data_IF_750175612055
#
_entry.id   IF_750175612055
#
_cell.length_a   1.000
_cell.length_b   1.000
_cell.length_c   1.000
_cell.angle_alpha   90.00
_cell.angle_beta   90.00
_cell.angle_gamma   90.00
#
_symmetry.space_group_name_H-M   'P 1'
#
loop_
_entity.id
_entity.type
_entity.pdbx_description
1 polymer ?
#
# COMPACT_ATOMS: atom_id res chain seq x y z
N UNK A 1 -3.74 28.28 -5.08
CA UNK A 1 -3.24 28.78 -3.86
C UNK A 1 -2.00 27.63 -3.17
N UNK A 2 -0.66 27.67 -2.85
CA UNK A 2 0.37 26.59 -2.48
C UNK A 2 -0.26 25.94 -1.63
N UNK A 3 -0.06 24.52 -2.32
CA UNK A 3 -0.26 23.38 -1.79
C UNK A 3 1.05 23.13 -0.59
N UNK A 4 0.60 23.18 0.83
CA UNK A 4 1.63 23.41 1.77
C UNK A 4 1.88 22.39 1.69
N UNK A 5 3.29 21.73 1.26
CA UNK A 5 4.15 20.71 1.09
C UNK A 5 4.33 20.22 2.78
N UNK A 6 3.57 20.70 3.53
CA UNK A 6 4.65 20.37 4.82
C UNK A 6 3.69 19.70 5.93
N UNK A 7 2.54 19.22 5.62
CA UNK A 7 2.02 18.52 6.78
C UNK A 7 1.24 17.17 6.02
N UNK A 8 2.52 17.05 4.93
CA UNK A 8 2.51 15.09 4.90
C UNK A 8 3.62 14.64 6.37
N UNK A 9 2.71 14.20 6.99
CA UNK A 9 3.05 13.44 8.12
C UNK A 9 4.19 12.60 7.42
N UNK A 10 5.38 12.15 8.58
CA UNK A 10 6.15 11.30 8.33
C UNK A 10 5.77 10.16 8.07
N UNK A 11 5.06 9.39 6.94
CA UNK A 11 4.37 8.01 6.45
C UNK A 11 5.97 7.00 7.37
N UNK A 12 6.76 6.95 6.90
CA UNK A 12 7.96 6.36 7.60
C UNK A 12 7.90 6.59 9.05
N UNK A 13 7.36 7.45 9.79
CA UNK A 13 7.56 7.27 11.15
C UNK A 13 6.30 6.51 11.38
N UNK A 14 4.83 7.15 10.69
CA UNK A 14 3.84 6.42 10.81
C UNK A 14 3.78 4.59 10.79
N UNK A 15 4.17 4.09 9.82
CA UNK A 15 4.40 3.08 9.85
C UNK A 15 4.94 2.28 11.22
N UNK A 16 4.70 2.69 11.81
CA UNK A 16 5.30 2.20 12.98
C UNK A 16 5.07 0.57 13.52
N UNK A 17 3.63 0.06 12.96
CA UNK A 17 3.31 -1.35 12.58
C UNK A 17 4.70 -2.04 11.80
N UNK A 18 5.11 -1.73 11.03
CA UNK A 18 5.82 -2.27 9.96
C UNK A 18 7.67 -2.33 10.78
N UNK A 19 7.96 -3.42 11.58
CA UNK A 19 9.47 -2.95 12.15
C UNK A 19 10.36 -3.12 11.07
N UNK A 20 10.17 -3.54 10.08
CA UNK A 20 11.09 -3.47 8.86
C UNK A 20 10.36 -2.56 7.71
N UNK A 21 11.17 -1.32 7.23
CA UNK A 21 10.65 -0.81 6.40
C UNK A 21 11.62 -0.18 5.69
N UNK A 22 11.18 0.59 4.46
CA UNK A 22 11.72 1.89 3.90
C UNK A 22 11.20 2.75 3.16
N UNK A 23 11.86 3.96 2.99
CA UNK A 23 11.59 4.76 1.86
C UNK A 23 12.16 5.09 0.56
N UNK A 24 11.44 4.77 -0.43
CA UNK A 24 12.09 5.20 -1.99
C UNK A 24 11.89 6.96 -2.22
N UNK A 25 12.54 7.54 -2.46
CA UNK A 25 12.15 8.86 -3.15
C UNK A 25 12.90 9.07 -4.16
N UNK A 26 12.00 9.39 -5.49
CA UNK A 26 12.33 10.19 -6.20
C UNK A 26 13.08 11.26 -6.50
N UNK A 27 14.06 11.60 -6.70
CA UNK A 27 14.77 12.58 -6.80
C UNK A 27 14.52 13.94 -7.46
N UNK A 28 13.87 13.49 -8.92
CA UNK A 28 13.21 14.49 -9.42
C UNK A 28 11.98 15.33 -8.96
N UNK A 29 11.51 14.56 -8.42
CA UNK A 29 10.28 15.52 -7.65
C UNK A 29 9.87 15.45 -6.48
N UNK A 30 10.48 14.47 -5.66
CA UNK A 30 10.63 14.52 -4.06
C UNK A 30 9.38 13.58 -4.19
N UNK A 31 8.97 12.60 -5.03
CA UNK A 31 7.74 11.33 -4.86
C UNK A 31 8.07 10.11 -3.77
N UNK A 32 7.40 9.78 -2.96
CA UNK A 32 7.76 8.73 -1.91
C UNK A 32 7.06 8.25 -1.59
N UNK A 33 7.54 6.37 -2.37
CA UNK A 33 7.21 5.21 -1.75
C UNK A 33 7.89 4.97 -0.54
N UNK A 34 6.69 4.45 0.73
CA UNK A 34 7.25 3.64 1.55
C UNK A 34 6.55 2.11 1.35
N UNK A 35 7.59 1.74 2.08
CA UNK A 35 7.27 0.01 1.69
C UNK A 35 7.84 -0.45 2.88
N UNK A 36 7.12 -1.76 4.04
CA UNK A 36 7.49 -1.79 4.85
C UNK A 36 6.42 -3.32 5.24
N UNK A 37 7.13 -4.57 5.79
CA UNK A 37 6.87 -5.90 6.46
C UNK A 37 5.93 -5.79 7.44
N UNK A 38 5.34 -6.27 8.08
CA UNK A 38 4.91 -6.70 9.03
C UNK A 38 5.17 -8.11 9.90
N UNK A 39 5.59 -8.97 8.76
CA UNK A 39 6.42 -10.73 9.37
C UNK A 39 7.34 -10.56 7.92
N UNK A 40 7.80 -11.25 8.03
CA UNK A 40 8.36 -11.98 6.77
C UNK A 40 7.78 -12.01 5.45
N UNK A 41 6.50 -12.00 5.42
CA UNK A 41 5.86 -12.03 4.10
C UNK A 41 4.94 -10.96 4.04
N UNK A 42 4.18 -10.69 4.65
CA UNK A 42 2.90 -9.32 4.68
C UNK A 42 3.65 -8.01 4.48
N UNK A 43 3.79 -7.04 3.24
CA UNK A 43 4.29 -6.24 2.94
C UNK A 43 3.12 -5.44 2.64
N UNK A 44 3.23 -4.08 3.15
CA UNK A 44 2.71 -3.47 2.89
C UNK A 44 3.33 -1.62 2.13
N UNK A 45 2.17 -1.16 0.90
CA UNK A 45 2.93 -0.31 0.02
C UNK A 45 2.14 1.00 0.44
N UNK A 46 2.71 2.07 0.61
CA UNK A 46 2.24 3.34 0.48
C UNK A 46 3.28 4.20 -0.67
N UNK A 47 2.11 4.67 -1.75
CA UNK A 47 2.69 5.47 -2.65
C UNK A 47 2.49 7.11 -2.53
N UNK A 48 3.10 7.92 -2.01
CA UNK A 48 2.80 8.79 -0.73
C UNK A 48 1.99 8.80 0.33
N UNK A 49 1.26 9.61 0.67
CA UNK A 49 0.18 9.81 1.33
C UNK A 49 -1.77 8.66 1.08
N UNK A 50 -1.42 8.61 0.16
CA UNK A 50 -2.64 7.93 -1.22
C UNK A 50 -2.06 7.77 -2.74
N UNK A 51 -2.05 6.40 -3.48
CA UNK A 51 -2.82 5.48 -2.55
C UNK A 51 -1.75 4.71 -1.61
N UNK A 52 -2.64 3.45 -1.32
CA UNK A 52 -1.93 2.43 0.10
C UNK A 52 -2.68 1.20 -0.47
N UNK A 53 -1.53 -0.11 -0.76
CA UNK A 53 -1.69 -1.27 -0.69
C UNK A 53 -1.02 -2.23 0.51
N UNK A 54 -2.13 -2.92 0.85
CA UNK A 54 -1.65 -3.97 2.27
C UNK A 54 -1.95 -4.93 1.49
N UNK A 55 -1.04 -6.10 1.63
CA UNK A 55 -0.86 -7.74 1.05
C UNK A 55 -0.83 -8.54 2.30
N UNK A 56 -1.64 -9.76 2.31
CA UNK A 56 -1.38 -10.92 3.04
C UNK A 56 0.26 -11.40 2.71
N UNK A 57 0.30 -12.48 4.10
CA UNK A 57 1.49 -12.94 3.60
C UNK A 57 1.62 -14.31 2.19
N UNK A 58 0.73 -14.63 1.21
CA UNK A 58 0.66 -14.98 0.18
C UNK A 58 0.92 -14.28 -0.68
N UNK A 59 1.50 -13.06 -0.82
CA UNK A 59 1.00 -11.67 -1.66
C UNK A 59 -0.38 -11.51 -1.97
N UNK A 60 -1.30 -11.70 -1.37
CA UNK A 60 -2.58 -11.31 -2.31
C UNK A 60 -2.92 -10.00 -1.67
N UNK A 61 -3.63 -9.48 -2.26
CA UNK A 61 -4.30 -7.94 -1.61
C UNK A 61 -5.55 -7.79 -0.61
N UNK A 62 -5.39 -7.46 0.57
CA UNK A 62 -6.17 -7.48 1.20
C UNK A 62 -7.01 -6.35 2.06
N UNK A 63 -6.04 -4.97 1.86
CA UNK A 63 -7.01 -3.69 2.06
C UNK A 63 -6.31 -2.78 1.44
N UNK A 64 -6.98 -1.83 0.76
CA UNK A 64 -6.42 -0.64 0.02
C UNK A 64 -7.46 0.45 0.41
N UNK A 65 -6.30 1.47 0.62
CA UNK A 65 -6.74 2.70 0.66
C UNK A 65 -6.77 3.91 -0.70
N UNK A 66 -7.77 4.45 -1.29
CA UNK A 66 -7.38 5.18 -2.61
C UNK A 66 -8.54 6.14 -2.88
N UNK A 67 -8.02 7.40 -2.78
CA UNK A 67 -9.46 8.36 -3.05
C UNK A 67 -10.24 8.53 -1.76
N UNK A 68 -9.25 8.51 -1.06
CA UNK A 68 -9.97 8.37 0.83
C UNK A 68 -10.74 7.40 1.01
N UNK A 69 -10.79 6.38 0.34
CA UNK A 69 -11.58 5.36 0.53
C UNK A 69 -11.12 4.05 1.16
N UNK A 70 -11.61 3.38 2.47
CA UNK A 70 -10.67 2.01 2.83
C UNK A 70 -11.77 1.03 1.85
N UNK A 71 -10.85 0.07 1.35
CA UNK A 71 -10.65 -1.09 0.63
C UNK A 71 -10.58 -2.49 1.40
N UNK A 72 -11.28 -3.31 1.87
CA UNK A 72 -10.97 -4.59 2.11
C UNK A 72 -11.13 -5.80 1.10
N UNK A 73 -10.46 -6.83 1.36
CA UNK A 73 -10.92 -7.94 0.25
C UNK A 73 -11.86 -8.48 0.91
N UNK A 74 -12.93 -8.98 0.25
CA UNK A 74 -14.09 -9.93 0.71
C UNK A 74 -14.36 -11.15 -0.53
N UNK A 75 -14.32 -12.27 0.04
CA UNK A 75 -14.51 -13.27 -1.23
C UNK A 75 -14.26 -13.05 -2.58
N UNK A 76 -12.64 -12.87 -2.26
CA UNK A 76 -11.82 -12.32 -3.72
C UNK A 76 -12.41 -11.17 -4.34
N UNK A 77 -12.81 -10.39 -3.66
CA UNK A 77 -13.40 -9.04 -4.44
C UNK A 77 -13.14 -8.22 -3.48
N UNK A 78 -12.78 -6.84 -3.68
CA UNK A 78 -12.96 -5.40 -2.79
C UNK A 78 -14.26 -4.73 -2.61
N UNK A 79 -14.19 -4.86 -1.01
CA UNK A 79 -15.54 -4.07 -0.55
C UNK A 79 -15.04 -2.68 0.10
N UNK A 80 -15.17 -1.99 -0.14
CA UNK A 80 -16.36 -0.57 0.63
C UNK A 80 -16.20 -0.82 1.67
N UNK A 81 -15.43 -0.40 3.07
CA UNK A 81 -15.88 -0.34 4.20
C UNK A 81 -16.34 1.16 4.52
N UNK A 82 -17.39 1.17 4.73
CA UNK A 82 -17.67 2.77 5.47
C UNK A 82 -18.71 2.54 6.58
N UNK A 83 -17.88 3.78 6.84
CA UNK A 83 -18.31 3.99 9.08
C UNK A 83 -19.98 4.45 8.52
N UNK A 84 -20.91 3.91 9.01
CA UNK A 84 -21.89 4.02 9.13
C UNK A 84 -21.94 4.88 10.60
N UNK A 85 -21.84 5.90 10.48
CA UNK A 85 -22.37 6.70 11.57
C UNK A 85 -23.34 7.24 12.53
N UNK A 86 -24.64 6.09 11.88
CA UNK A 86 -26.45 7.03 11.85
C UNK A 86 -26.50 5.85 12.78
N UNK A 87 -26.88 6.05 14.33
CA UNK A 87 -27.36 5.08 15.42
C UNK A 87 -26.38 5.36 16.66
N UNK A 88 -26.86 5.63 17.67
CA UNK A 88 -26.36 6.06 19.24
C UNK A 88 -25.67 4.46 19.55
N UNK A 89 -25.13 3.63 19.07
CA UNK A 89 -25.00 2.25 19.33
C UNK A 89 -23.54 1.71 18.69
N UNK A 90 -22.91 0.93 19.26
CA UNK A 90 -21.28 0.14 18.88
C UNK A 90 -21.19 0.01 17.61
N UNK A 91 -20.11 0.91 17.29
CA UNK A 91 -19.56 1.31 15.83
C UNK A 91 -19.75 -0.32 14.73
N UNK A 92 -20.48 0.25 13.80
CA UNK A 92 -20.76 -0.97 12.98
C UNK A 92 -20.21 -0.75 11.32
N UNK A 93 -19.40 -1.38 10.48
CA UNK A 93 -18.60 -0.93 9.40
C UNK A 93 -19.78 -1.72 8.44
N UNK A 94 -20.27 -1.02 7.57
CA UNK A 94 -21.23 -1.43 6.46
C UNK A 94 -19.64 -1.96 5.67
N UNK A 95 -20.15 -3.13 5.11
CA UNK A 95 -19.35 -3.35 3.47
C UNK A 95 -20.32 -3.39 2.35
N UNK A 96 -19.94 -2.30 1.53
CA UNK A 96 -20.18 -1.91 0.37
C UNK A 96 -19.82 -2.66 -1.06
N UNK A 97 -20.07 -3.69 -1.94
CA UNK A 97 -19.02 -4.06 -2.69
C UNK A 97 -19.17 -3.16 -3.85
N UNK A 98 -17.69 -3.35 -4.16
CA UNK A 98 -17.07 -2.29 -5.65
C UNK A 98 -17.71 -2.94 -6.68
N UNK A 99 -17.91 -1.67 -7.63
CA UNK A 99 -18.26 -2.47 -9.04
C UNK A 99 -17.49 -2.93 -9.56
N UNK A 100 -17.55 -3.53 -11.01
CA UNK A 100 -16.54 -4.16 -11.46
C UNK A 100 -15.06 -2.96 -11.74
N UNK A 101 -15.45 -1.89 -12.44
CA UNK A 101 -15.04 -0.68 -12.39
C UNK A 101 -14.16 0.05 -11.92
N UNK A 102 -14.48 0.11 -10.62
CA UNK A 102 -14.09 0.43 -9.90
C UNK A 102 -12.60 -0.43 -9.40
N UNK A 103 -13.22 -1.68 -8.94
CA UNK A 103 -12.15 -2.84 -8.78
C UNK A 103 -10.84 -2.53 -10.35
N UNK A 104 -11.56 -3.15 -11.30
CA UNK A 104 -10.42 -2.11 -12.26
C UNK A 104 -9.47 -0.99 -12.20
N UNK A 105 -10.00 -0.06 -11.29
CA UNK A 105 -9.72 1.32 -11.27
C UNK A 105 -8.38 0.59 -10.11
N UNK A 106 -8.84 0.20 -9.17
CA UNK A 106 -7.89 -0.24 -8.21
C UNK A 106 -6.31 -1.17 -8.38
N UNK A 107 -6.51 -1.93 -9.11
CA UNK A 107 -5.93 -2.71 -9.68
C UNK A 107 -4.88 -2.23 -11.00
N UNK A 108 -5.28 -1.31 -11.58
CA UNK A 108 -5.16 -0.16 -12.76
C UNK A 108 -3.46 -0.06 -11.53
N UNK A 109 -4.02 1.38 -10.72
CA UNK A 109 -3.58 2.18 -10.13
C UNK A 109 -1.88 1.98 -8.91
N UNK A 110 -2.62 0.27 -8.88
CA UNK A 110 -1.35 -0.57 -7.97
C UNK A 110 -0.36 -0.68 -9.42
N UNK A 111 -0.82 -1.53 -10.20
CA UNK A 111 0.26 -1.38 -11.39
C UNK A 111 1.38 -0.65 -12.14
N UNK A 112 0.42 0.41 -11.87
CA UNK A 112 1.05 1.58 -12.30
C UNK A 112 1.96 2.07 -11.32
N UNK A 113 1.31 2.38 -10.03
CA UNK A 113 2.60 2.72 -8.91
C UNK A 113 3.84 1.58 -8.46
N UNK A 114 3.41 0.28 -8.87
CA UNK A 114 4.48 -0.65 -8.72
C UNK A 114 5.43 -0.43 -10.25
N UNK A 115 4.81 -0.48 -11.12
CA UNK A 115 5.30 -0.11 -12.24
C UNK A 115 6.38 1.46 -12.44
N UNK A 116 5.77 2.22 -11.75
CA UNK A 116 6.47 3.70 -11.63
C UNK A 116 7.84 3.18 -10.75
N UNK A 117 7.75 2.68 -9.28
CA UNK A 117 8.68 2.14 -8.58
C UNK A 117 9.85 1.45 -9.40
N UNK A 118 9.78 0.47 -10.05
CA UNK A 118 10.35 -0.39 -10.19
C UNK A 118 11.59 0.42 -11.81
N UNK A 119 10.51 1.75 -12.45
CA UNK A 119 11.36 2.00 -13.13
C UNK A 119 11.92 3.16 -12.15
N UNK A 120 11.81 3.78 -11.53
CA UNK A 120 12.55 4.74 -10.41
C UNK A 120 13.67 4.00 -10.17
N UNK A 121 13.55 2.66 -9.31
CA UNK A 121 14.47 1.90 -8.79
C UNK A 121 15.78 1.58 -9.76
N UNK A 122 15.05 1.15 -11.60
CA UNK A 122 16.04 0.89 -12.50
C UNK A 122 16.92 1.72 -13.04
N UNK A 123 16.35 3.56 -13.12
CA UNK A 123 17.13 4.24 -13.17
C UNK A 123 18.54 5.19 -12.34
N UNK A 124 18.12 4.21 -11.35
CA UNK A 124 18.99 4.86 -10.06
C UNK A 124 18.74 6.05 -9.50
N UNK A 125 18.02 6.90 -9.93
CA UNK A 125 17.76 8.08 -9.60
C UNK A 125 16.89 8.38 -8.17
N UNK A 126 17.21 7.78 -7.67
CA UNK A 126 16.37 7.49 -6.32
C UNK A 126 17.45 7.91 -4.57
N UNK A 127 16.58 8.32 -3.69
CA UNK A 127 16.94 8.10 -2.05
C UNK A 127 15.89 6.98 -1.28
N UNK A 128 17.24 6.25 -1.00
CA UNK A 128 16.60 5.28 0.14
C UNK A 128 16.57 5.07 1.58
N UNK A 129 15.72 5.50 2.16
CA UNK A 129 15.84 5.69 3.41
C UNK A 129 15.69 4.23 3.76
N UNK A 130 16.04 3.26 5.16
CA UNK A 130 15.48 2.19 5.86
C UNK A 130 15.33 2.38 7.07
N UNK A 131 14.44 1.71 7.91
CA UNK A 131 14.57 1.16 9.46
C UNK A 131 13.84 -0.29 9.68
N UNK A 132 15.10 -0.80 10.79
CA UNK A 132 15.08 -2.05 10.97
C UNK A 132 15.65 -3.11 10.20
N UNK A 133 15.72 -2.47 8.43
CA UNK A 133 16.40 -3.69 7.72
C UNK A 133 17.93 -2.57 7.13
N UNK A 134 18.23 -3.17 6.49
CA UNK A 134 19.29 -2.73 5.64
C UNK A 134 19.47 -2.08 4.36
N UNK A 135 19.84 -1.28 3.83
CA UNK A 135 19.42 -0.43 2.74
C UNK A 135 19.60 -1.91 1.37
N UNK A 136 20.60 -2.41 1.68
CA UNK A 136 20.71 -3.30 0.11
C UNK A 136 20.00 -4.30 0.07
N UNK A 137 19.67 -4.97 1.54
CA UNK A 137 18.41 -5.81 1.75
C UNK A 137 17.65 -5.79 1.72
N UNK A 138 16.74 -4.29 1.99
CA UNK A 138 15.52 -4.16 1.16
C UNK A 138 15.39 -3.63 -0.03
N UNK A 139 16.27 -2.88 -0.38
CA UNK A 139 16.03 -3.21 -2.24
C UNK A 139 16.06 -4.37 -2.64
N UNK A 140 17.03 -5.36 -2.32
CA UNK A 140 16.83 -6.68 -3.03
C UNK A 140 15.51 -7.16 -2.68
N UNK A 141 14.87 -7.64 -1.14
CA UNK A 141 13.63 -7.81 -1.41
C UNK A 141 12.68 -6.99 -2.04
N UNK A 142 12.78 -6.00 -2.33
CA UNK A 142 11.59 -4.76 -2.75
C UNK A 142 11.80 -5.48 -4.43
N UNK A 143 12.54 -5.76 -4.92
CA UNK A 143 13.37 -6.04 -6.54
C UNK A 143 12.45 -7.89 -6.50
N UNK A 144 12.51 -8.59 -5.78
CA UNK A 144 12.09 -9.64 -5.36
C UNK A 144 10.31 -10.10 -5.69
N UNK A 145 9.69 -8.72 -4.50
CA UNK A 145 8.55 -8.34 -4.54
C UNK A 145 8.06 -7.84 -5.42
N UNK A 146 8.57 -6.85 -6.39
CA UNK A 146 7.83 -6.45 -7.66
C UNK A 146 7.44 -6.78 -8.78
N UNK A 147 9.02 -7.90 -8.78
CA UNK A 147 8.93 -9.47 -9.40
C UNK A 147 7.62 -10.35 -9.30
N UNK A 148 7.19 -10.74 -8.21
CA UNK A 148 6.24 -11.00 -8.12
C UNK A 148 4.81 -10.64 -8.02
N UNK A 149 4.51 -9.07 -8.46
CA UNK A 149 3.55 -8.40 -8.57
C UNK A 149 2.78 -8.25 -9.68
N UNK A 150 3.43 -9.50 -10.74
CA UNK A 150 2.40 -9.45 -12.05
C UNK A 150 1.09 -9.73 -12.21
N UNK A 151 0.71 -10.62 -11.43
CA UNK A 151 -0.50 -11.12 -11.29
C UNK A 151 -1.48 -11.08 -10.05
N UNK A 152 -0.82 -9.98 -8.84
CA UNK A 152 -1.94 -9.62 -7.75
C UNK A 152 -2.95 -10.50 -8.07
N UNK A 153 -3.46 -11.42 -6.74
CA UNK A 153 -4.95 -11.72 -6.55
C UNK A 153 -4.99 -11.27 -5.09
N UNK A 154 -6.87 -10.79 -4.98
CA UNK A 154 -7.77 -10.47 -4.13
C UNK A 154 -7.83 -11.56 -3.12
N UNK A 155 -6.88 -11.17 -2.24
CA UNK A 155 -7.36 -11.73 -0.78
C UNK A 155 -9.02 -12.92 -0.73
N UNK A 156 -9.22 -13.83 0.09
CA UNK A 156 -10.66 -14.22 0.67
C UNK A 156 -11.28 -13.57 1.45
N UNK A 157 -10.28 -12.89 2.53
CA UNK A 157 -10.93 -12.01 3.35
C UNK A 157 -9.78 -11.02 4.19
N UNK A 158 -10.09 -10.33 5.02
CA UNK A 158 -9.26 -8.79 5.34
C UNK A 158 -8.42 -9.54 6.22
N UNK A 159 -8.26 -10.46 6.82
CA UNK A 159 -7.11 -11.17 7.31
C UNK A 159 -5.69 -11.64 7.02
N UNK A 160 -4.90 -11.29 8.00
CA UNK A 160 -3.88 -12.01 7.57
C UNK A 160 -3.55 -13.55 7.80
N UNK A 161 -4.16 -14.20 7.38
CA UNK A 161 -4.18 -15.90 7.43
C UNK A 161 -2.91 -16.37 7.46
N UNK A 162 -2.07 -16.58 8.67
CA UNK A 162 -1.29 -17.17 8.16
C UNK A 162 -1.27 -18.76 8.58
#
# INVERSE_FOLDING_TARGET
MARDVSDREDLLAEGVNLPQRGRVSRTSDDHQWVVGWRNDTAISLFDGADPVFQFNTAGELRRVFLDGQKLAAEARRLVRLVRSSDQAGPMSHTQQPLGSEEQTRVMQCLATSTADLMKVLSCGDVRVETVGIDPHHFLARLNDWLASQAEVQIAHGPGVVG
#
